data_IF_332900873409
#
_entry.id   IF_332900873409
#
_cell.length_a   1.000
_cell.length_b   1.000
_cell.length_c   1.000
_cell.angle_alpha   90.00
_cell.angle_beta   90.00
_cell.angle_gamma   90.00
#
_symmetry.space_group_name_H-M   'P 1'
#
loop_
_entity.id
_entity.type
_entity.pdbx_description
1 polymer ?
#
# COMPACT_ATOMS: atom_id res chain seq x y z
N UNK A 1 0.39 1.19 -25.75
CA UNK A 1 1.82 0.97 -24.25
C UNK A 1 2.53 2.31 -24.39
N UNK A 2 2.74 3.00 -23.31
CA UNK A 2 3.31 3.94 -23.55
C UNK A 2 4.76 3.59 -22.44
N UNK A 3 5.67 4.02 -22.75
CA UNK A 3 7.39 3.80 -22.08
C UNK A 3 7.60 4.81 -21.72
N UNK A 4 8.23 5.14 -20.34
CA UNK A 4 9.29 6.20 -19.62
C UNK A 4 10.54 5.08 -19.29
N UNK A 5 11.58 5.82 -19.78
CA UNK A 5 12.94 5.62 -19.16
C UNK A 5 12.73 5.87 -17.87
N UNK A 6 13.61 5.72 -17.12
CA UNK A 6 14.30 6.29 -15.65
C UNK A 6 15.53 5.62 -15.42
N UNK A 7 16.27 5.95 -14.44
CA UNK A 7 17.52 5.76 -13.50
C UNK A 7 16.84 4.87 -12.12
N UNK A 8 17.35 3.81 -11.79
CA UNK A 8 17.72 3.52 -10.37
C UNK A 8 17.98 4.99 -9.65
N UNK A 9 17.36 5.28 -8.55
CA UNK A 9 17.65 6.48 -7.79
C UNK A 9 18.46 5.70 -6.41
N UNK A 10 17.64 6.43 -4.91
CA UNK A 10 18.53 5.77 -3.60
C UNK A 10 17.38 4.32 -3.40
N UNK A 11 17.69 3.42 -2.71
CA UNK A 11 17.21 2.45 -2.20
C UNK A 11 17.22 2.51 -1.22
N UNK A 12 16.00 2.26 -0.43
CA UNK A 12 15.31 2.27 1.27
C UNK A 12 15.28 1.09 1.47
N UNK A 13 15.50 0.54 2.49
CA UNK A 13 15.14 -0.63 3.60
C UNK A 13 14.55 -0.08 4.93
N UNK A 14 13.19 -0.28 4.74
CA UNK A 14 12.30 0.32 6.26
C UNK A 14 12.32 -0.97 6.93
N UNK A 15 12.01 -1.05 8.28
CA UNK A 15 11.60 -1.61 9.46
C UNK A 15 11.00 -0.94 10.06
N UNK A 16 9.36 -1.72 10.27
CA UNK A 16 8.44 -1.12 11.14
C UNK A 16 7.83 -1.77 12.36
N UNK A 17 7.42 -1.02 13.17
CA UNK A 17 7.58 -1.62 14.79
C UNK A 17 6.15 -2.10 14.97
N UNK A 18 5.70 -2.89 15.96
CA UNK A 18 4.34 -3.45 16.00
C UNK A 18 3.44 -2.60 16.51
N UNK A 19 2.45 -2.17 16.14
CA UNK A 19 1.57 -1.15 16.57
C UNK A 19 1.76 0.56 15.86
N UNK A 20 2.44 0.05 14.94
CA UNK A 20 2.64 1.13 13.82
C UNK A 20 1.66 1.59 12.54
N UNK A 21 0.59 2.74 12.40
CA UNK A 21 -0.30 2.71 11.49
C UNK A 21 0.62 3.12 9.69
N UNK A 22 0.47 1.90 8.99
CA UNK A 22 1.28 1.31 8.14
C UNK A 22 1.22 2.60 6.88
N UNK A 23 0.25 3.41 6.78
CA UNK A 23 0.46 4.52 5.74
C UNK A 23 0.57 6.00 6.02
N UNK A 24 0.34 5.76 7.91
CA UNK A 24 0.72 7.11 8.25
C UNK A 24 2.34 7.33 8.52
N UNK A 25 2.85 6.14 8.89
CA UNK A 25 3.88 6.28 8.98
C UNK A 25 4.74 6.36 7.57
N UNK A 26 4.97 5.54 6.58
CA UNK A 26 5.39 5.16 5.27
C UNK A 26 4.54 6.32 4.78
N UNK A 27 3.75 7.12 4.45
CA UNK A 27 3.41 8.79 4.01
C UNK A 27 4.06 9.65 4.78
N UNK A 28 4.82 9.90 5.46
CA UNK A 28 5.32 10.72 6.19
C UNK A 28 6.91 10.48 5.66
N UNK A 29 7.35 8.92 5.75
CA UNK A 29 8.41 8.86 4.95
C UNK A 29 8.97 9.10 3.62
N UNK A 30 7.64 8.97 2.65
CA UNK A 30 8.15 9.44 1.61
C UNK A 30 7.75 10.96 0.70
N UNK A 31 7.28 11.51 2.25
CA UNK A 31 7.19 13.12 1.99
C UNK A 31 8.42 13.67 2.42
N UNK A 32 8.91 13.18 3.58
CA UNK A 32 10.24 13.51 4.29
C UNK A 32 11.50 13.53 3.03
N UNK A 33 11.42 12.30 2.21
CA UNK A 33 12.76 12.23 1.53
C UNK A 33 12.31 12.37 0.24
N UNK A 34 10.96 13.08 0.20
CA UNK A 34 10.59 13.68 -1.68
C UNK A 34 10.67 12.37 -2.68
N UNK A 35 10.09 10.87 -2.05
CA UNK A 35 10.47 10.15 -3.19
C UNK A 35 9.35 10.54 -4.47
N UNK A 36 9.53 10.76 -5.77
CA UNK A 36 8.77 11.27 -6.50
C UNK A 36 7.71 10.00 -7.49
N UNK A 37 8.76 8.86 -7.44
CA UNK A 37 8.28 7.90 -8.03
C UNK A 37 9.50 6.46 -7.23
N UNK A 38 8.69 5.83 -7.35
CA UNK A 38 9.16 4.00 -6.71
C UNK A 38 8.65 2.75 -7.30
N UNK A 39 9.56 2.02 -6.69
CA UNK A 39 9.14 0.79 -7.09
C UNK A 39 8.95 0.60 -5.40
N UNK A 40 7.75 -0.44 -4.55
CA UNK A 40 7.48 -0.64 -3.36
C UNK A 40 7.35 -2.25 -3.47
N UNK A 41 8.15 -2.77 -2.31
CA UNK A 41 7.95 -4.28 -2.26
C UNK A 41 7.73 -4.39 -0.91
N UNK A 42 7.08 -5.30 -0.39
CA UNK A 42 6.55 -5.18 1.21
C UNK A 42 6.39 -6.67 1.56
N UNK A 43 6.65 -6.76 2.79
CA UNK A 43 6.78 -8.09 3.28
C UNK A 43 6.43 -8.16 5.01
N UNK A 44 5.83 -8.67 5.36
CA UNK A 44 5.56 -9.12 6.68
C UNK A 44 3.94 -9.14 7.40
N UNK A 45 3.69 -8.85 8.04
CA UNK A 45 2.55 -8.95 9.03
C UNK A 45 2.01 -7.75 9.75
N UNK A 46 0.76 -7.96 9.41
CA UNK A 46 -0.35 -7.11 10.32
C UNK A 46 -1.22 -7.91 11.21
N UNK A 47 -1.55 -6.74 12.46
CA UNK A 47 -2.50 -6.74 13.59
C UNK A 47 -3.85 -6.73 13.06
N UNK A 48 -3.91 -5.62 12.29
CA UNK A 48 -5.43 -5.26 11.43
C UNK A 48 -4.74 -4.71 9.96
N UNK A 49 -6.40 -5.58 9.36
CA UNK A 49 -5.60 -4.66 7.93
C UNK A 49 -7.22 -4.52 7.12
N UNK A 50 -6.99 -3.03 6.51
CA UNK A 50 -8.06 -3.12 5.29
C UNK A 50 -8.09 -3.11 4.02
N UNK A 51 -8.20 -3.77 3.49
CA UNK A 51 -8.41 -4.28 2.10
C UNK A 51 -9.54 -3.65 0.93
N UNK A 52 -8.96 -3.63 -0.27
CA UNK A 52 -9.96 -3.67 -1.32
C UNK A 52 -9.86 -5.16 -2.20
N UNK A 53 -10.83 -5.36 -2.41
CA UNK A 53 -10.41 -6.98 -3.18
C UNK A 53 -11.21 -6.99 -4.85
N UNK A 54 -11.85 -5.55 -5.07
CA UNK A 54 -11.47 -5.32 -6.72
C UNK A 54 -13.24 -4.26 -6.54
N UNK A 55 -13.51 -4.06 -7.70
CA UNK A 55 -14.57 -3.01 -8.12
C UNK A 55 -15.92 -4.60 -8.03
N UNK A 56 -17.34 -4.09 -7.39
CA UNK A 56 -18.44 -4.50 -7.87
C UNK A 56 -18.83 -4.47 -9.42
N UNK A 57 -18.79 -3.39 -9.46
CA UNK A 57 -19.60 -2.98 -10.88
C UNK A 57 -18.72 -2.49 -11.75
N UNK A 58 -18.86 -1.83 -12.73
CA UNK A 58 -18.11 -0.88 -13.66
C UNK A 58 -18.82 0.16 -13.60
N UNK A 59 -19.47 0.95 -12.59
CA UNK A 59 -20.02 2.07 -11.95
C UNK A 59 -19.66 2.97 -11.17
N UNK A 60 -18.43 3.85 -11.45
CA UNK A 60 -18.58 5.12 -10.34
C UNK A 60 -16.76 3.76 -9.49
N UNK A 61 -17.02 4.39 -8.71
CA UNK A 61 -16.01 3.93 -7.45
C UNK A 61 -16.81 3.00 -6.23
N UNK A 62 -17.20 1.75 -7.17
CA UNK A 62 -17.71 0.94 -6.19
C UNK A 62 -17.01 -0.50 -5.86
N UNK A 63 -16.33 -0.49 -5.12
CA UNK A 63 -15.07 -1.25 -4.49
C UNK A 63 -15.81 -2.06 -3.27
N UNK A 64 -15.08 -3.56 -3.25
CA UNK A 64 -15.94 -4.54 -2.08
C UNK A 64 -14.32 -4.48 -1.08
N UNK A 65 -14.50 -3.47 -0.29
CA UNK A 65 -13.61 -3.55 1.29
C UNK A 65 -13.85 -4.63 2.45
N UNK A 66 -12.79 -4.79 2.80
CA UNK A 66 -12.78 -5.89 3.87
C UNK A 66 -12.02 -5.53 4.69
N UNK A 67 -12.51 -5.68 5.87
CA UNK A 67 -11.69 -5.30 7.27
C UNK A 67 -11.03 -7.04 8.04
N UNK A 68 -10.25 -6.95 8.50
CA UNK A 68 -9.52 -7.85 9.19
C UNK A 68 -8.93 -7.52 10.63
N UNK A 69 -9.85 -7.94 11.60
CA UNK A 69 -9.20 -8.14 12.99
C UNK A 69 -8.17 -8.99 13.59
N UNK A 70 -7.87 -9.96 12.52
CA UNK A 70 -7.11 -10.98 13.15
C UNK A 70 -5.59 -10.86 11.96
N UNK A 71 -4.70 -11.49 12.82
CA UNK A 71 -3.36 -11.61 11.93
C UNK A 71 -3.00 -12.03 10.90
N UNK A 72 -2.47 -11.33 9.63
CA UNK A 72 -2.60 -11.43 8.11
C UNK A 72 -1.07 -11.15 7.98
N UNK A 73 -0.46 -12.18 7.93
CA UNK A 73 0.85 -12.37 6.69
C UNK A 73 0.95 -11.87 5.27
N UNK A 74 1.62 -11.48 4.64
CA UNK A 74 1.51 -10.51 3.36
C UNK A 74 2.72 -10.33 2.39
N UNK A 75 2.67 -10.75 1.52
CA UNK A 75 3.85 -10.01 0.90
C UNK A 75 3.23 -9.17 -0.84
N UNK A 76 3.63 -7.91 -1.31
CA UNK A 76 3.02 -6.74 -1.81
C UNK A 76 4.06 -6.45 -2.50
N UNK A 77 3.37 -5.92 -3.38
CA UNK A 77 3.82 -5.08 -4.72
C UNK A 77 3.42 -4.03 -5.31
N UNK A 78 3.80 -2.83 -4.99
CA UNK A 78 3.18 -1.44 -5.37
C UNK A 78 4.64 -0.08 -5.65
N UNK A 79 3.81 0.76 -6.17
CA UNK A 79 4.13 2.03 -6.35
C UNK A 79 4.56 3.31 -5.62
N UNK A 80 5.13 4.19 -6.15
CA UNK A 80 4.83 5.84 -5.51
C UNK A 80 4.85 6.43 -6.38
N UNK A 81 3.61 7.30 -6.59
CA UNK A 81 3.48 8.43 -7.53
C UNK A 81 3.17 9.63 -6.99
N UNK A 82 3.31 10.87 -8.21
CA UNK A 82 2.70 12.57 -7.46
C UNK A 82 1.56 12.96 -8.46
N UNK A 83 0.45 12.24 -8.46
CA UNK A 83 -0.75 12.60 -9.44
C UNK A 83 -0.93 14.25 -9.21
N UNK A 84 -0.84 15.26 -10.26
CA UNK A 84 -1.60 16.80 -10.21
C UNK A 84 -2.80 16.68 -9.35
N UNK A 85 -3.52 15.77 -10.06
CA UNK A 85 -5.16 15.40 -9.62
C UNK A 85 -5.53 14.36 -8.89
N UNK A 86 -6.55 14.36 -8.20
CA UNK A 86 -6.95 13.84 -7.14
C UNK A 86 -7.31 12.17 -8.18
N UNK A 87 -6.31 11.15 -7.29
CA UNK A 87 -6.81 9.77 -7.65
C UNK A 87 -8.13 9.64 -8.33
N UNK A 88 -8.54 8.63 -8.74
CA UNK A 88 -10.22 8.33 -9.11
C UNK A 88 -10.55 7.60 -8.01
N UNK A 89 -9.29 6.99 -7.38
CA UNK A 89 -9.73 5.90 -5.96
C UNK A 89 -9.08 6.99 -4.93
N UNK A 90 -9.62 7.88 -4.80
CA UNK A 90 -9.24 8.96 -3.37
C UNK A 90 -10.10 8.37 -2.42
N UNK A 91 -9.48 8.07 -0.68
CA UNK A 91 -9.95 7.40 0.05
C UNK A 91 -11.03 8.24 0.63
N UNK A 92 -12.23 7.38 0.91
CA UNK A 92 -13.29 8.01 1.64
C UNK A 92 -12.76 9.12 2.88
N UNK A 93 -13.63 10.11 2.87
CA UNK A 93 -13.09 11.22 4.18
C UNK A 93 -11.60 11.68 3.54
N UNK A 94 -10.99 11.52 2.68
CA UNK A 94 -9.68 11.90 2.47
C UNK A 94 -9.99 13.54 1.66
N UNK A 95 -9.24 14.56 2.06
CA UNK A 95 -9.61 16.14 1.67
C UNK A 95 -7.98 15.97 0.47
N UNK A 96 -8.55 16.30 -1.05
CA UNK A 96 -7.17 16.49 -1.57
C UNK A 96 -6.77 17.97 -1.65
N UNK A 97 -5.85 18.34 -1.24
CA UNK A 97 -5.86 19.74 -0.58
C UNK A 97 -4.81 20.34 -1.81
N UNK A 98 -3.61 19.24 -2.54
CA UNK A 98 -2.76 19.33 -3.65
C UNK A 98 -1.95 18.21 -4.03
N UNK A 99 -1.25 18.59 -4.86
CA UNK A 99 -0.43 17.24 -4.79
C UNK A 99 0.45 16.62 -3.60
N UNK A 100 0.02 15.12 -3.51
CA UNK A 100 0.27 14.57 -2.38
C UNK A 100 0.77 13.06 -3.04
N UNK A 101 2.10 12.42 -2.52
CA UNK A 101 2.64 11.23 -2.77
C UNK A 101 1.21 9.88 -2.77
N UNK A 102 1.12 9.44 -3.73
CA UNK A 102 0.24 8.14 -3.92
C UNK A 102 1.13 6.86 -3.83
N UNK A 103 1.13 6.04 -2.78
CA UNK A 103 1.40 5.03 -2.62
C UNK A 103 0.49 3.80 -2.39
N UNK A 104 0.86 3.02 -3.82
CA UNK A 104 -0.38 2.13 -3.85
C UNK A 104 0.13 0.90 -4.48
N UNK A 105 0.03 0.14 -3.58
CA UNK A 105 0.39 -1.05 -3.34
C UNK A 105 -1.03 -2.56 -3.66
N UNK A 106 -0.76 -3.34 -4.10
CA UNK A 106 -1.36 -4.96 -4.07
C UNK A 106 -0.53 -5.84 -3.30
N UNK A 107 -1.87 -6.92 -3.24
CA UNK A 107 -0.89 -7.60 -2.34
C UNK A 107 -1.72 -9.33 -2.33
N UNK A 108 -0.59 -10.25 -1.72
CA UNK A 108 -1.25 -11.55 -1.43
C UNK A 108 -1.06 -11.75 0.16
N UNK A 109 -2.25 -12.19 0.63
CA UNK A 109 -2.25 -12.19 2.31
C UNK A 109 -2.72 -13.49 2.72
N UNK A 110 -2.50 -13.94 3.67
CA UNK A 110 -2.33 -15.53 4.51
C UNK A 110 -4.30 -15.46 4.91
N UNK A 111 -4.87 -16.31 5.18
CA UNK A 111 -5.70 -17.45 6.41
C UNK A 111 -5.66 -16.39 7.35
N UNK A 112 -6.46 -16.23 8.09
CA UNK A 112 -6.78 -16.29 9.70
C UNK A 112 -5.69 -17.34 10.46
N UNK A 113 -5.71 -17.31 11.33
CA UNK A 113 -5.07 -18.35 12.60
C UNK A 113 -5.67 -19.43 12.60
N UNK A 114 -5.14 -20.34 12.25
CA UNK A 114 -6.15 -21.68 11.69
C UNK A 114 -6.21 -21.78 10.44
N UNK A 115 -6.35 -21.02 9.37
CA UNK A 115 -6.86 -21.26 8.07
C UNK A 115 -5.85 -21.18 7.10
N UNK A 116 -4.88 -22.36 7.10
CA UNK A 116 -3.24 -22.40 6.59
C UNK A 116 -3.71 -22.56 5.23
N UNK A 117 -4.47 -22.61 4.97
CA UNK A 117 -4.45 -23.02 3.63
C UNK A 117 -5.56 -21.58 2.47
N UNK A 118 -5.51 -21.05 3.38
CA UNK A 118 -6.12 -19.71 2.69
C UNK A 118 -5.47 -18.52 2.22
N UNK A 119 -5.14 -18.03 0.73
CA UNK A 119 -4.98 -17.01 0.56
C UNK A 119 -5.73 -16.17 -0.62
N UNK A 120 -5.51 -14.75 -0.04
CA UNK A 120 -6.31 -13.74 -0.60
C UNK A 120 -5.82 -12.67 -1.19
N UNK A 121 -6.56 -12.03 -2.20
CA UNK A 121 -5.51 -10.89 -2.96
C UNK A 121 -6.20 -9.97 -2.79
N UNK A 122 -5.50 -8.53 -3.07
CA UNK A 122 -6.34 -7.50 -2.86
C UNK A 122 -5.46 -6.05 -3.26
N UNK A 123 -5.79 -5.04 -2.80
CA UNK A 123 -5.01 -3.79 -2.43
C UNK A 123 -5.50 -3.56 -0.96
N UNK A 124 -3.82 -3.42 -0.33
CA UNK A 124 -3.54 -2.25 0.68
C UNK A 124 -4.11 -1.26 1.46
N UNK A 125 -5.15 -1.07 2.04
CA UNK A 125 -6.02 0.33 2.18
C UNK A 125 -5.89 0.91 3.28
N UNK A 126 -5.01 0.08 4.34
CA UNK A 126 -4.59 0.23 5.61
C UNK A 126 -4.45 -0.76 6.92
N UNK A 127 -4.22 -0.42 7.89
CA UNK A 127 -3.46 -1.21 9.12
C UNK A 127 -2.63 -1.41 10.00
N UNK A 128 -2.64 -1.75 11.25
CA UNK A 128 -1.43 -2.21 12.19
C UNK A 128 -0.64 -2.89 11.76
N UNK A 129 0.46 -2.46 11.93
CA UNK A 129 2.08 -3.05 11.64
C UNK A 129 1.95 -4.18 12.69
N UNK A 130 2.18 -6.22 12.47
CA UNK A 130 2.69 -6.96 13.64
C UNK A 130 3.98 -6.93 13.52
N UNK A 131 4.55 -7.02 12.53
CA UNK A 131 6.16 -6.72 12.07
C UNK A 131 6.55 -6.90 10.38
N UNK A 132 7.04 -5.90 9.53
CA UNK A 132 7.05 -5.84 8.87
C UNK A 132 8.34 -5.12 8.55
N UNK A 133 8.78 -5.45 6.88
CA UNK A 133 9.74 -4.22 5.88
C UNK A 133 8.96 -3.88 4.46
N UNK A 134 9.97 -2.72 4.22
CA UNK A 134 9.17 -2.22 2.98
C UNK A 134 10.87 -1.79 2.22
N UNK A 135 10.81 -2.52 1.42
CA UNK A 135 11.84 -1.94 0.34
C UNK A 135 11.20 -0.88 -0.75
N UNK A 136 12.07 0.41 -1.03
CA UNK A 136 11.75 1.39 -1.49
C UNK A 136 13.01 1.61 -2.26
N UNK A 137 12.59 1.29 -3.72
CA UNK A 137 13.49 1.26 -5.36
C UNK A 137 12.91 2.77 -5.96
N UNK A 138 13.67 3.91 -5.38
CA UNK A 138 13.28 4.96 -6.20
C UNK A 138 13.53 5.35 -7.80
N UNK A 139 12.91 6.01 -8.47
CA UNK A 139 13.06 5.87 -9.38
C UNK A 139 13.13 7.26 -10.51
N UNK A 140 14.18 7.98 -10.96
CA UNK A 140 14.43 9.01 -11.69
C UNK A 140 14.79 9.41 -12.86
#
# INVERSE_FOLDING_TARGET
MQATERKMGRVFHLRFEPGDDFYGEFNRFVKEKNIRVASVFVFGAMNTMDMITGFRSMKGYDVDRRHFDDWRELVGLGNISWPDKPPAALGEGVSWTGPQPYVHIHMAVSGAPGKTEEVLTGHLSGGLVKGMFVDVYELI
#
